data_IF_920409416465
#
_entry.id   IF_920409416465
#
_cell.length_a   1.000
_cell.length_b   1.000
_cell.length_c   1.000
_cell.angle_alpha   90.00
_cell.angle_beta   90.00
_cell.angle_gamma   90.00
#
_symmetry.space_group_name_H-M   'P 1'
#
loop_
_entity.id
_entity.type
_entity.pdbx_description
1 polymer ?
#
# COMPACT_ATOMS: atom_id res chain seq x y z
N UNK A 1 10.30 41.71 -1.82
CA UNK A 1 9.07 41.19 -1.58
C UNK A 1 7.83 40.62 -2.03
N UNK A 2 7.45 42.12 -2.86
CA UNK A 2 6.03 42.82 -3.29
C UNK A 2 5.74 41.57 -4.40
N UNK A 3 7.04 41.37 -5.40
CA UNK A 3 7.14 40.66 -6.71
C UNK A 3 7.07 38.89 -6.04
N UNK A 4 7.93 38.75 -5.14
CA UNK A 4 7.82 36.84 -5.05
C UNK A 4 6.29 36.67 -4.07
N UNK A 5 6.00 37.35 -3.48
CA UNK A 5 4.35 37.22 -3.58
C UNK A 5 3.21 37.13 -4.17
N UNK A 6 3.48 38.36 -5.38
CA UNK A 6 2.75 38.04 -6.26
C UNK A 6 2.87 36.88 -7.02
N UNK A 7 4.17 36.43 -7.39
CA UNK A 7 4.36 35.27 -7.70
C UNK A 7 3.92 33.81 -7.20
N UNK A 8 4.43 34.01 -6.15
CA UNK A 8 3.58 32.96 -5.43
C UNK A 8 1.71 32.91 -5.40
N UNK A 9 1.33 33.71 -5.51
CA UNK A 9 -0.04 33.82 -5.46
C UNK A 9 -0.66 33.33 -6.78
N UNK A 10 0.26 34.04 -7.59
CA UNK A 10 0.04 33.29 -9.15
C UNK A 10 0.13 31.86 -9.31
N UNK A 11 1.29 31.55 -8.94
CA UNK A 11 1.35 30.10 -9.06
C UNK A 11 0.42 29.03 -8.17
N UNK A 12 0.59 29.42 -6.59
CA UNK A 12 -0.59 28.84 -5.71
C UNK A 12 -1.81 28.49 -6.75
N UNK A 13 -2.74 29.71 -7.07
CA UNK A 13 -3.81 28.90 -8.10
C UNK A 13 -3.79 28.25 -9.27
N UNK A 14 -2.40 27.69 -9.87
CA UNK A 14 -2.19 26.78 -10.60
C UNK A 14 -1.91 25.46 -10.00
N UNK A 15 -1.34 25.32 -8.80
CA UNK A 15 -1.20 24.18 -7.95
C UNK A 15 -2.36 23.03 -8.63
N UNK A 16 -3.65 23.59 -8.66
CA UNK A 16 -4.38 22.19 -8.67
C UNK A 16 -4.29 21.54 -10.29
N UNK A 17 -3.53 22.29 -11.00
CA UNK A 17 -3.15 21.76 -12.48
C UNK A 17 -2.25 20.74 -12.29
N UNK A 18 -1.27 21.15 -11.74
CA UNK A 18 -0.39 19.66 -11.35
C UNK A 18 -1.20 18.31 -10.52
N UNK A 19 -2.16 18.75 -9.39
CA UNK A 19 -2.70 17.56 -9.30
C UNK A 19 -3.90 16.70 -10.71
N UNK A 20 -4.32 17.77 -11.54
CA UNK A 20 -4.94 17.46 -12.68
C UNK A 20 -4.12 16.85 -13.45
N UNK A 21 -2.98 17.44 -13.92
CA UNK A 21 -2.47 16.95 -14.54
C UNK A 21 -1.63 15.49 -14.32
N UNK A 22 -1.17 15.00 -12.88
CA UNK A 22 -1.29 13.67 -12.05
C UNK A 22 -2.36 12.66 -12.63
N UNK A 23 -3.09 12.97 -12.72
CA UNK A 23 -4.91 12.26 -13.03
C UNK A 23 -5.30 11.87 -14.36
N UNK A 24 -4.35 12.90 -15.41
CA UNK A 24 -4.80 12.49 -16.63
C UNK A 24 -2.99 11.82 -17.11
N UNK A 25 -2.02 11.68 -16.57
CA UNK A 25 -1.24 10.92 -17.09
C UNK A 25 -1.49 8.95 -16.77
N UNK A 26 -2.30 9.31 -15.22
CA UNK A 26 -2.39 7.86 -14.81
C UNK A 26 -3.49 7.13 -15.80
N UNK A 27 -4.44 7.87 -16.25
CA UNK A 27 -5.58 7.69 -16.97
C UNK A 27 -4.56 7.47 -18.67
N UNK A 28 -3.71 7.68 -19.07
CA UNK A 28 -2.96 7.25 -19.61
C UNK A 28 -1.73 6.20 -19.72
N UNK A 29 -2.07 5.50 -18.27
CA UNK A 29 -1.00 5.15 -17.96
C UNK A 29 0.18 5.18 -18.27
N UNK A 30 0.61 6.33 -17.93
CA UNK A 30 1.95 7.17 -17.96
C UNK A 30 2.47 7.60 -16.26
N UNK A 31 2.72 6.45 -16.19
CA UNK A 31 3.34 6.45 -14.43
C UNK A 31 4.26 7.37 -14.14
N UNK A 32 5.02 7.49 -15.20
CA UNK A 32 6.44 8.59 -15.16
C UNK A 32 5.77 9.65 -15.02
N UNK A 33 5.36 10.45 -16.05
CA UNK A 33 4.73 11.91 -15.99
C UNK A 33 3.75 12.20 -15.11
N UNK A 34 2.89 10.81 -14.56
CA UNK A 34 2.07 11.44 -13.65
C UNK A 34 2.61 10.70 -12.21
N UNK A 35 3.77 10.20 -11.92
CA UNK A 35 4.50 10.86 -10.89
C UNK A 35 5.56 11.96 -10.85
N UNK A 36 6.09 12.78 -11.67
CA UNK A 36 6.45 14.13 -12.04
C UNK A 36 5.33 15.21 -11.48
N UNK A 37 4.31 15.05 -11.43
CA UNK A 37 3.11 16.01 -11.74
C UNK A 37 2.64 15.46 -9.71
N UNK A 38 2.61 15.07 -9.38
CA UNK A 38 2.13 14.64 -8.01
C UNK A 38 3.29 14.73 -7.17
N UNK A 39 4.42 14.57 -7.46
CA UNK A 39 5.62 14.83 -6.89
C UNK A 39 6.33 16.22 -6.89
N UNK A 40 5.98 17.03 -7.67
CA UNK A 40 5.75 18.94 -7.99
C UNK A 40 5.02 19.11 -7.35
N UNK A 41 3.51 18.79 -6.95
CA UNK A 41 2.42 19.47 -6.17
C UNK A 41 2.90 19.03 -4.53
N UNK A 42 3.68 18.03 -4.39
CA UNK A 42 4.27 17.87 -3.02
C UNK A 42 5.46 18.73 -2.59
N UNK A 43 6.10 19.01 -3.54
CA UNK A 43 7.18 19.54 -3.41
C UNK A 43 7.21 20.70 -2.94
N UNK A 44 5.95 21.11 -3.36
CA UNK A 44 6.15 23.08 -3.44
C UNK A 44 5.95 23.07 -1.95
N UNK A 45 5.13 22.37 -0.93
CA UNK A 45 5.17 22.42 0.80
C UNK A 45 6.54 22.19 1.22
N UNK A 46 8.00 22.48 0.42
CA UNK A 46 9.11 22.47 0.84
C UNK A 46 9.78 23.49 0.00
N UNK A 47 9.19 24.38 -0.61
CA UNK A 47 9.73 25.56 -1.23
C UNK A 47 9.56 26.90 -0.59
N UNK A 48 10.37 27.75 -0.67
CA UNK A 48 10.74 29.04 0.40
C UNK A 48 9.24 30.16 -0.43
N UNK A 49 9.00 29.91 -1.53
CA UNK A 49 8.38 30.67 -2.48
C UNK A 49 6.59 30.42 -1.46
N UNK A 50 6.33 29.30 -0.98
CA UNK A 50 4.89 28.88 -0.30
C UNK A 50 4.96 28.51 0.69
N UNK A 51 6.09 29.54 1.94
CA UNK A 51 5.73 29.20 2.88
C UNK A 51 4.37 29.66 3.73
N UNK A 52 4.23 30.96 3.15
CA UNK A 52 2.84 31.76 3.61
C UNK A 52 1.96 30.18 3.24
N UNK A 53 1.52 29.31 2.48
CA UNK A 53 0.44 28.50 2.72
C UNK A 53 0.28 27.66 3.23
N UNK A 54 1.70 27.52 4.02
CA UNK A 54 1.40 26.03 5.22
C UNK A 54 1.06 25.01 4.62
N UNK A 55 1.30 24.96 3.30
CA UNK A 55 0.77 23.40 2.49
C UNK A 55 0.75 22.21 3.22
N UNK A 56 2.23 21.97 3.98
CA UNK A 56 2.24 20.56 5.10
C UNK A 56 1.10 20.18 6.12
N UNK A 57 0.84 21.43 6.41
CA UNK A 57 -0.40 21.64 7.44
C UNK A 57 -1.85 21.71 7.32
N UNK A 58 -2.02 22.96 6.27
CA UNK A 58 -3.18 23.28 5.57
C UNK A 58 -3.99 22.67 4.73
N UNK A 59 -3.33 21.70 3.46
CA UNK A 59 -4.25 20.81 2.74
C UNK A 59 -4.05 19.89 2.94
N UNK A 60 -5.16 19.32 3.39
CA UNK A 60 -5.75 17.87 3.35
C UNK A 60 -5.83 16.88 2.08
N UNK A 61 -5.17 17.26 1.20
CA UNK A 61 -4.95 16.68 0.22
C UNK A 61 -3.75 16.29 -0.21
N UNK A 62 -3.15 16.66 0.82
CA UNK A 62 -1.63 15.99 0.59
C UNK A 62 -1.36 14.42 1.03
N UNK A 63 -1.96 14.04 1.59
CA UNK A 63 -2.08 12.33 2.13
C UNK A 63 -2.39 11.75 0.92
N UNK A 64 -3.73 12.05 0.22
CA UNK A 64 -4.37 11.61 -1.16
C UNK A 64 -3.60 11.28 -2.34
N UNK A 65 -2.59 12.96 -2.33
CA UNK A 65 -1.94 12.92 -3.57
C UNK A 65 -0.10 12.08 -3.32
N UNK A 66 -0.04 12.10 -2.15
CA UNK A 66 1.14 10.97 -1.86
C UNK A 66 0.87 9.63 -2.06
N UNK A 67 -0.18 9.65 -1.81
CA UNK A 67 -0.97 7.60 -2.42
C UNK A 67 -0.38 7.80 -3.78
N UNK A 68 -1.23 8.96 -4.63
CA UNK A 68 -0.95 8.61 -6.43
C UNK A 68 0.79 8.66 -6.65
N UNK A 69 1.11 9.33 -5.76
CA UNK A 69 3.04 9.70 -6.29
C UNK A 69 3.43 8.27 -5.66
N UNK A 70 2.81 7.53 -4.29
CA UNK A 70 3.22 5.77 -3.82
C UNK A 70 2.75 5.31 -5.62
N UNK A 71 1.47 5.06 -5.63
CA UNK A 71 0.84 4.25 -6.32
C UNK A 71 1.51 3.98 -8.07
N UNK A 72 2.18 5.54 -8.19
CA UNK A 72 3.32 5.28 -9.54
C UNK A 72 4.52 5.03 -9.06
N UNK A 73 4.92 5.28 -8.46
CA UNK A 73 6.19 4.69 -8.03
C UNK A 73 6.44 2.92 -7.68
N UNK A 74 5.04 2.56 -7.05
CA UNK A 74 5.00 0.76 -7.16
C UNK A 74 4.59 0.24 -8.81
N UNK A 75 4.25 1.28 -9.88
CA UNK A 75 3.69 0.80 -11.12
C UNK A 75 4.81 1.02 -11.77
N UNK A 76 6.31 1.72 -11.53
CA UNK A 76 6.79 2.22 -12.52
C UNK A 76 8.33 1.23 -11.43
N UNK A 77 8.06 0.08 -10.71
CA UNK A 77 8.76 -0.74 -9.76
C UNK A 77 10.44 -0.16 -9.48
N UNK A 78 9.74 1.13 -9.01
CA UNK A 78 10.98 2.03 -8.78
C UNK A 78 11.00 2.42 -7.30
N UNK A 79 11.68 1.50 -6.49
CA UNK A 79 11.43 1.67 -5.16
C UNK A 79 11.79 2.97 -4.68
N UNK A 80 12.67 3.81 -4.44
CA UNK A 80 13.17 4.99 -4.39
C UNK A 80 11.63 6.06 -4.33
N UNK A 81 11.41 5.84 -5.58
CA UNK A 81 9.80 7.03 -5.86
C UNK A 81 8.72 6.21 -4.91
N UNK A 82 8.70 5.02 -5.27
CA UNK A 82 7.54 4.51 -4.19
C UNK A 82 8.07 4.94 -2.47
N UNK A 83 8.61 4.87 -2.04
CA UNK A 83 9.39 4.96 -0.55
C UNK A 83 9.55 6.39 -0.26
N UNK A 84 9.66 7.55 -1.28
CA UNK A 84 9.97 8.95 -1.09
C UNK A 84 8.45 9.77 -0.33
N UNK A 85 7.65 9.36 -0.59
CA UNK A 85 6.16 10.13 0.26
C UNK A 85 5.33 9.12 0.72
N UNK A 86 6.04 7.77 1.06
CA UNK A 86 5.29 6.81 1.95
C UNK A 86 4.66 7.05 3.37
N UNK A 87 5.38 7.91 3.90
CA UNK A 87 4.98 8.53 5.49
C UNK A 87 3.80 9.38 5.73
N UNK A 88 3.37 10.32 4.84
CA UNK A 88 3.16 11.28 3.95
C UNK A 88 1.48 10.31 3.29
N UNK A 89 2.03 9.68 2.64
CA UNK A 89 0.59 8.66 1.93
C UNK A 89 0.14 7.84 2.94
N UNK A 90 0.93 7.29 3.75
CA UNK A 90 -0.25 6.56 5.13
C UNK A 90 -0.84 6.87 6.05
N UNK A 91 -0.86 8.51 5.92
CA UNK A 91 -2.33 9.34 6.52
C UNK A 91 -3.21 9.34 5.37
N UNK A 92 -3.18 9.02 4.71
CA UNK A 92 -4.76 8.52 3.83
C UNK A 92 -4.95 6.91 4.43
N UNK A 93 -6.16 7.26 4.89
CA UNK A 93 -7.15 6.48 5.39
C UNK A 93 -7.95 5.51 5.06
N UNK A 94 -8.45 6.19 3.63
CA UNK A 94 -9.26 5.66 2.79
C UNK A 94 -8.43 4.56 1.91
N UNK A 95 -6.98 4.90 1.58
CA UNK A 95 -6.46 3.49 0.62
C UNK A 95 -5.56 3.00 1.33
N UNK A 96 -5.41 2.94 3.14
CA UNK A 96 -4.58 2.49 3.71
C UNK A 96 -4.26 0.94 3.32
N UNK A 97 -5.25 0.03 3.11
CA UNK A 97 -4.84 -1.57 2.25
C UNK A 97 -4.00 -1.60 1.33
N UNK A 98 -3.89 -0.45 0.25
CA UNK A 98 -3.41 -0.17 -0.90
C UNK A 98 -1.97 -0.20 -0.47
N UNK A 99 -1.74 1.20 0.23
CA UNK A 99 -0.69 1.70 0.49
C UNK A 99 0.02 0.28 1.19
N UNK A 100 -0.61 -0.27 2.23
CA UNK A 100 0.17 -1.54 3.34
C UNK A 100 0.60 -2.94 2.08
N UNK A 101 0.00 -2.76 0.79
CA UNK A 101 0.26 -3.73 -0.26
C UNK A 101 1.35 -3.11 -1.50
N UNK A 102 1.59 -2.11 -1.51
CA UNK A 102 2.64 -1.22 -2.52
C UNK A 102 3.87 -1.29 -1.56
N UNK A 103 3.83 -0.81 -0.30
CA UNK A 103 4.94 -1.09 0.43
C UNK A 103 5.59 -2.19 0.86
N UNK A 104 4.67 -3.02 1.11
CA UNK A 104 5.28 -4.88 1.45
C UNK A 104 5.97 -5.58 0.11
N UNK A 105 5.28 -5.36 -1.56
CA UNK A 105 5.87 -5.52 -2.37
C UNK A 105 6.93 -4.66 -2.41
N UNK A 106 7.23 -3.59 -2.18
CA UNK A 106 8.52 -3.04 -2.36
C UNK A 106 9.95 -2.84 -1.80
N UNK A 107 9.58 -3.65 -0.46
CA UNK A 107 10.20 -4.24 0.25
C UNK A 107 10.71 -5.40 0.24
N UNK A 108 9.77 -6.70 -0.73
CA UNK A 108 9.92 -7.86 -1.21
C UNK A 108 11.61 -7.27 -2.25
N UNK A 109 10.88 -6.43 -2.98
CA UNK A 109 12.17 -5.76 -4.13
C UNK A 109 13.53 -5.65 -3.20
N UNK A 110 13.09 -4.64 -2.01
CA UNK A 110 14.55 -4.12 -1.53
C UNK A 110 15.08 -5.34 -0.77
N UNK A 111 14.43 -6.61 -0.50
CA UNK A 111 15.09 -7.39 0.05
C UNK A 111 14.78 -7.63 1.51
N UNK A 112 14.12 -6.62 2.11
CA UNK A 112 13.85 -6.30 3.50
C UNK A 112 12.59 -6.99 3.76
N UNK A 113 12.85 -8.08 4.25
CA UNK A 113 12.23 -9.42 4.74
C UNK A 113 11.61 -8.63 5.87
N UNK A 114 11.76 -7.91 6.63
CA UNK A 114 11.23 -8.01 8.31
C UNK A 114 10.45 -6.58 7.65
N UNK A 115 10.48 -5.41 7.17
CA UNK A 115 9.49 -4.54 6.82
C UNK A 115 8.24 -4.96 5.92
N UNK A 116 8.58 -6.33 5.00
CA UNK A 116 7.66 -7.03 4.20
C UNK A 116 6.74 -7.79 4.97
N UNK A 117 7.18 -8.43 5.85
CA UNK A 117 6.50 -8.93 6.55
C UNK A 117 5.89 -8.67 7.91
N UNK A 118 6.21 -7.41 8.55
CA UNK A 118 5.12 -6.33 8.81
C UNK A 118 3.74 -5.78 8.57
N UNK A 119 4.45 -5.57 7.40
CA UNK A 119 3.49 -4.60 6.15
C UNK A 119 2.27 -5.73 5.95
N UNK A 120 2.31 -7.01 5.52
CA UNK A 120 1.78 -8.12 5.45
C UNK A 120 0.94 -8.45 6.99
N UNK A 121 1.31 -8.81 8.28
CA UNK A 121 0.87 -8.81 9.43
C UNK A 121 -0.28 -7.38 9.55
N UNK A 122 0.14 -6.00 9.71
CA UNK A 122 -0.45 -5.67 9.30
C UNK A 122 -1.82 -5.43 8.76
N UNK A 123 -1.45 -5.49 7.55
CA UNK A 123 -2.73 -5.72 6.42
C UNK A 123 -3.68 -6.70 6.78
N UNK A 124 -3.11 -7.92 7.30
CA UNK A 124 -3.91 -8.89 7.34
C UNK A 124 -4.71 -8.91 9.03
N UNK A 125 -4.18 -8.16 9.70
CA UNK A 125 -4.49 -8.03 10.77
C UNK A 125 -6.15 -7.07 10.58
N UNK A 126 -5.55 -5.49 10.02
CA UNK A 126 -6.71 -4.29 9.51
C UNK A 126 -8.00 -4.61 8.16
N UNK A 127 -7.13 -5.65 7.65
CA UNK A 127 -8.09 -5.86 6.24
C UNK A 127 -8.10 -7.32 6.45
N UNK A 128 -8.48 -8.54 6.66
CA UNK A 128 -8.07 -9.64 6.48
C UNK A 128 -9.01 -10.47 5.48
N UNK A 129 -10.32 -9.54 5.14
CA UNK A 129 -10.63 -10.05 3.86
C UNK A 129 -9.89 -9.68 2.54
N UNK A 130 -9.05 -8.82 2.91
CA UNK A 130 -8.50 -8.18 1.57
C UNK A 130 -7.07 -9.80 1.14
N UNK A 131 -7.53 -9.70 -0.14
CA UNK A 131 -6.94 -11.41 -0.55
C UNK A 131 -5.45 -11.12 -0.67
N UNK A 132 -4.49 -10.10 -1.15
CA UNK A 132 -3.26 -10.21 -1.01
C UNK A 132 -2.90 -10.34 0.61
N UNK A 133 -2.98 -9.89 1.26
CA UNK A 133 -2.19 -10.24 2.81
C UNK A 133 -2.22 -11.52 3.50
N UNK A 134 -3.20 -12.49 3.33
CA UNK A 134 -3.57 -13.63 3.57
C UNK A 134 -2.56 -14.24 2.64
N UNK A 135 -2.85 -14.69 1.22
CA UNK A 135 -1.92 -15.55 0.75
C UNK A 135 -0.64 -14.87 0.48
N UNK A 136 -0.44 -13.50 0.68
CA UNK A 136 1.21 -13.70 1.19
C UNK A 136 2.06 -14.36 1.84
N UNK A 137 1.48 -14.04 3.50
CA UNK A 137 1.61 -14.74 4.35
C UNK A 137 1.67 -16.52 4.01
N UNK A 138 0.83 -16.69 3.98
CA UNK A 138 0.98 -18.27 3.72
C UNK A 138 1.98 -18.86 3.24
N UNK A 139 2.02 -18.05 1.87
CA UNK A 139 3.32 -18.36 1.23
C UNK A 139 4.87 -18.16 1.53
N UNK A 140 4.55 -17.15 1.99
CA UNK A 140 5.87 -16.71 3.50
C UNK A 140 6.37 -17.89 4.55
N UNK A 141 5.35 -18.17 4.94
CA UNK A 141 5.47 -19.23 6.01
C UNK A 141 5.79 -20.48 5.49
N UNK A 142 4.60 -21.04 4.16
CA UNK A 142 5.16 -22.21 3.54
C UNK A 142 6.66 -22.27 2.97
N UNK A 143 7.16 -21.37 2.19
CA UNK A 143 8.45 -20.99 2.02
C UNK A 143 9.36 -21.11 3.27
N UNK A 144 9.31 -21.07 4.49
CA UNK A 144 9.85 -21.40 5.34
C UNK A 144 9.81 -22.29 5.84
N UNK A 145 8.57 -23.60 5.31
CA UNK A 145 8.61 -24.47 6.51
C UNK A 145 8.02 -24.12 7.85
N UNK A 146 7.46 -23.20 8.54
CA UNK A 146 7.02 -22.48 9.27
C UNK A 146 5.40 -23.07 9.47
N UNK A 147 4.93 -24.05 9.13
CA UNK A 147 3.74 -24.93 9.45
C UNK A 147 2.61 -24.06 10.57
N UNK A 148 3.34 -24.04 11.74
CA UNK A 148 2.45 -23.41 12.69
C UNK A 148 2.36 -22.25 12.11
N UNK A 149 2.70 -21.36 11.53
CA UNK A 149 2.34 -19.45 12.02
C UNK A 149 1.65 -19.84 11.12
N UNK A 150 1.60 -20.45 9.69
CA UNK A 150 1.12 -20.71 8.10
C UNK A 150 -0.82 -21.64 8.63
N UNK A 151 -0.80 -22.43 9.81
CA UNK A 151 -1.62 -22.53 10.44
C UNK A 151 -2.71 -22.06 11.20
N UNK A 152 -1.76 -20.97 12.11
CA UNK A 152 -2.12 -19.61 13.11
C UNK A 152 -3.03 -18.56 12.00
N UNK A 153 -2.35 -18.16 11.11
CA UNK A 153 -2.89 -17.27 10.35
C UNK A 153 -4.69 -17.58 9.48
N UNK A 154 -4.13 -19.39 9.02
CA UNK A 154 -5.58 -19.76 8.61
C UNK A 154 -6.21 -19.94 9.26
N UNK A 155 -6.38 -19.89 10.86
CA UNK A 155 -7.51 -19.98 11.89
C UNK A 155 -7.94 -18.60 12.15
N UNK A 156 -7.04 -18.15 12.01
CA UNK A 156 -7.42 -16.27 12.34
C UNK A 156 -8.18 -15.87 11.38
N UNK A 157 -7.63 -16.34 9.87
CA UNK A 157 -9.00 -15.98 8.68
C UNK A 157 -10.17 -16.85 8.41
N UNK A 158 -9.88 -17.94 9.00
CA UNK A 158 -11.34 -18.73 9.02
C UNK A 158 -12.23 -18.25 10.59
N UNK A 159 -11.41 -17.34 11.35
CA UNK A 159 -12.58 -17.09 12.22
C UNK A 159 -13.33 -15.75 12.08
N UNK A 160 -12.87 -15.08 10.94
CA UNK A 160 -13.00 -13.87 10.68
C UNK A 160 -14.33 -14.15 9.31
N UNK A 161 -13.78 -15.26 8.25
CA UNK A 161 -15.14 -16.07 7.57
C UNK A 161 -14.70 -17.45 7.36
N UNK A 162 -15.64 -17.86 8.13
CA UNK A 162 -15.74 -19.62 7.77
C UNK A 162 -15.70 -20.20 6.52
N UNK A 163 -16.68 -19.32 5.61
CA UNK A 163 -17.06 -19.89 4.30
C UNK A 163 -16.31 -19.69 3.12
N UNK A 164 -15.20 -18.45 3.75
CA UNK A 164 -14.13 -18.37 2.50
C UNK A 164 -13.59 -19.61 2.13
N UNK A 165 -13.88 -19.91 0.55
CA UNK A 165 -13.52 -20.81 -0.10
C UNK A 165 -11.70 -20.98 -0.21
N UNK A 166 -10.95 -19.68 -0.29
CA UNK A 166 -10.10 -19.69 -0.14
C UNK A 166 -9.02 -20.14 1.62
N UNK A 167 -9.54 -19.84 2.52
CA UNK A 167 -9.42 -19.73 3.46
C UNK A 167 -9.16 -21.52 4.07
N UNK A 168 -10.65 -22.26 4.00
CA UNK A 168 -10.80 -23.58 3.68
C UNK A 168 -9.86 -24.18 2.80
N UNK A 169 -9.51 -24.09 1.59
CA UNK A 169 -8.30 -24.38 1.08
C UNK A 169 -6.91 -24.39 1.65
N UNK A 170 -6.89 -23.51 1.72
CA UNK A 170 -5.28 -23.25 2.40
C UNK A 170 -5.17 -23.64 4.10
N UNK A 171 -6.21 -24.11 4.44
CA UNK A 171 -6.10 -24.91 5.65
C UNK A 171 -6.02 -25.99 4.96
N UNK A 172 -7.21 -26.40 4.36
CA UNK A 172 -6.78 -28.23 4.02
C UNK A 172 -5.75 -28.96 3.56
N UNK A 173 -4.78 -27.98 2.86
CA UNK A 173 -3.82 -28.23 1.68
C UNK A 173 -2.85 -28.38 3.26
N UNK A 174 -2.52 -26.83 4.08
CA UNK A 174 -1.51 -27.41 4.95
C UNK A 174 -1.93 -28.65 6.34
N UNK A 175 -2.81 -29.05 6.61
CA UNK A 175 -3.27 -30.64 7.60
C UNK A 175 -2.99 -31.72 6.13
N UNK A 176 -3.06 -31.69 5.22
CA UNK A 176 -3.19 -32.74 4.29
C UNK A 176 -1.20 -32.45 4.29
N UNK A 177 -0.61 -31.85 4.06
CA UNK A 177 0.77 -31.07 4.26
C UNK A 177 1.65 -31.89 5.32
N UNK A 178 0.48 -32.01 6.99
CA UNK A 178 1.20 -32.35 7.76
C UNK A 178 0.48 -33.81 8.36
N UNK A 179 -0.12 -34.44 7.61
CA UNK A 179 -0.49 -35.84 7.87
C UNK A 179 -2.03 -35.91 8.79
N UNK A 180 -2.44 -34.59 9.06
CA UNK A 180 -3.81 -34.63 9.40
C UNK A 180 -5.25 -35.00 8.86
N UNK A 181 -4.89 -35.88 8.60
CA UNK A 181 -5.85 -36.50 6.95
C UNK A 181 -7.58 -36.38 7.64
N UNK A 182 -7.60 -36.91 9.01
CA UNK A 182 -9.48 -36.66 9.43
C UNK A 182 -9.99 -35.37 9.73
N UNK A 183 -8.76 -34.60 10.48
CA UNK A 183 -9.34 -33.04 9.90
C UNK A 183 -9.41 -32.51 8.54
N UNK A 184 -8.64 -32.78 7.54
CA UNK A 184 -8.99 -32.00 6.46
C UNK A 184 -10.43 -32.94 5.73
N UNK A 185 -10.80 -34.37 5.87
CA UNK A 185 -12.11 -34.65 5.23
C UNK A 185 -12.73 -33.93 6.32
N UNK A 186 -13.05 -33.80 7.56
CA UNK A 186 -14.23 -33.07 8.21
C UNK A 186 -14.55 -31.75 7.37
N UNK A 187 -12.97 -30.97 7.51
CA UNK A 187 -13.12 -29.52 7.06
C UNK A 187 -13.77 -29.28 5.49
N UNK A 188 -13.74 -30.39 4.89
CA UNK A 188 -14.12 -30.57 3.62
C UNK A 188 -15.57 -30.90 3.64
N UNK A 189 -16.20 -31.59 4.25
CA UNK A 189 -17.37 -31.93 4.39
C UNK A 189 -18.25 -31.02 5.40
N UNK A 190 -17.90 -30.33 5.39
CA UNK A 190 -18.56 -28.80 6.03
C UNK A 190 -18.89 -27.62 5.07
#
# INVERSE_FOLDING_TARGET
PKLRDKNAELLNDYRVNLFNGGVYFINKHAYGDAYDFFHTYLDCADQPLFTRYQYAERDKQMPQVAYWAVYCGYKLKNPLATLRHADLALKDTVHYNYMLQYLAETYKIEKDTTRYIEMLKEGFEKYPKFPFFFSRLIAYYSDKSDLTKAMEVTDRALAVDSTSVIFRFAKSSLLLGIGRYSECIRLCDE
#
